data_IF_649510153310
#
_entry.id   IF_649510153310
#
_cell.length_a   1.000
_cell.length_b   1.000
_cell.length_c   1.000
_cell.angle_alpha   90.00
_cell.angle_beta   90.00
_cell.angle_gamma   90.00
#
_symmetry.space_group_name_H-M   'P 1'
#
loop_
_entity.id
_entity.type
_entity.pdbx_description
1 polymer ?
#
# COMPACT_ATOMS: atom_id res chain seq x y z
N UNK A 1 5.93 -13.86 -19.78
CA UNK A 1 5.46 -13.88 -18.79
C UNK A 1 5.93 -12.63 -18.30
N UNK A 2 5.30 -11.46 -18.06
CA UNK A 2 5.51 -10.24 -17.29
C UNK A 2 5.00 -10.05 -15.98
N UNK A 3 5.48 -10.24 -15.24
CA UNK A 3 5.05 -10.03 -13.62
C UNK A 3 5.10 -8.84 -13.45
N UNK A 4 3.83 -7.86 -13.23
CA UNK A 4 3.95 -6.61 -12.88
C UNK A 4 3.61 -6.44 -11.72
N UNK A 5 5.07 -6.07 -11.05
CA UNK A 5 4.45 -5.74 -9.29
C UNK A 5 4.03 -4.28 -9.02
N UNK A 6 3.20 -3.69 -8.81
CA UNK A 6 2.81 -2.84 -8.26
C UNK A 6 2.57 -2.46 -6.47
N UNK A 7 3.81 -1.81 -6.09
CA UNK A 7 3.62 -1.73 -4.85
C UNK A 7 2.84 -0.46 -4.56
N UNK A 8 2.03 -0.42 -3.92
CA UNK A 8 1.49 0.67 -3.45
C UNK A 8 1.61 1.04 -1.90
N UNK A 9 2.32 1.76 -1.25
CA UNK A 9 2.61 2.21 0.35
C UNK A 9 1.99 3.11 0.77
N UNK A 10 0.78 3.32 1.88
CA UNK A 10 -0.01 4.32 2.27
C UNK A 10 0.40 5.27 2.94
N UNK A 11 0.19 6.60 2.82
CA UNK A 11 0.37 7.73 3.65
C UNK A 11 -0.11 7.88 5.12
N UNK A 12 0.53 8.61 5.85
CA UNK A 12 0.05 9.06 7.37
C UNK A 12 0.36 10.51 7.35
N UNK A 13 -1.00 11.37 6.51
CA UNK A 13 -0.52 12.97 7.12
C UNK A 13 -2.09 13.23 7.00
N UNK A 14 -3.19 13.73 7.76
CA UNK A 14 -4.63 14.38 7.27
C UNK A 14 -4.96 14.76 6.30
N UNK A 15 -4.79 14.05 4.93
CA UNK A 15 -5.22 14.29 3.56
C UNK A 15 -6.97 14.41 3.40
N UNK A 16 -7.16 15.62 2.33
CA UNK A 16 -8.79 15.87 2.41
C UNK A 16 -8.94 15.11 1.28
N UNK A 17 -10.39 14.40 1.05
CA UNK A 17 -10.94 13.40 0.82
C UNK A 17 -10.87 13.50 -0.63
N UNK A 18 -10.02 12.21 -1.25
CA UNK A 18 -9.50 11.79 -2.75
C UNK A 18 -10.58 10.77 -3.36
N UNK A 19 -11.12 10.86 -4.28
CA UNK A 19 -12.18 10.29 -5.08
C UNK A 19 -11.46 9.87 -6.66
N UNK A 20 -12.33 8.32 -6.92
CA UNK A 20 -11.55 8.32 -8.24
C UNK A 20 -12.60 7.47 -9.19
N UNK A 21 -13.18 7.58 -10.64
CA UNK A 21 -13.69 7.03 -11.23
C UNK A 21 -13.39 6.55 -12.43
N UNK A 22 -13.50 5.62 -12.90
CA UNK A 22 -13.43 5.12 -14.44
C UNK A 22 -14.86 5.28 -15.25
N UNK A 23 -14.30 5.81 -16.56
CA UNK A 23 -15.40 5.88 -18.07
C UNK A 23 -17.28 5.76 -17.98
N UNK A 24 -17.44 6.46 -16.86
CA UNK A 24 -19.36 6.51 -16.99
C UNK A 24 -19.47 7.07 -15.80
N UNK A 25 -19.30 8.49 -15.96
CA UNK A 25 -19.26 9.57 -14.97
C UNK A 25 -20.69 10.22 -14.62
N UNK A 26 -21.62 10.02 -15.86
CA UNK A 26 -23.02 10.45 -15.68
C UNK A 26 -23.89 9.96 -14.60
N UNK A 27 -24.03 8.73 -14.30
CA UNK A 27 -24.82 8.49 -13.26
C UNK A 27 -24.32 8.50 -11.69
N UNK A 28 -22.98 8.18 -11.20
CA UNK A 28 -22.06 8.72 -10.15
C UNK A 28 -22.22 9.70 -9.54
N UNK A 29 -21.80 10.68 -10.20
CA UNK A 29 -21.66 12.08 -9.60
C UNK A 29 -22.64 12.95 -8.88
N UNK A 30 -24.20 12.42 -9.43
CA UNK A 30 -25.22 13.17 -8.95
C UNK A 30 -25.47 12.65 -7.41
N UNK A 31 -25.08 12.24 -6.75
CA UNK A 31 -25.43 11.30 -5.38
C UNK A 31 -24.32 11.32 -4.66
N UNK A 32 -23.32 12.62 -4.68
CA UNK A 32 -22.13 12.57 -4.18
C UNK A 32 -22.10 13.45 -2.58
N UNK A 33 -21.16 13.22 -1.55
CA UNK A 33 -21.15 13.77 -0.38
C UNK A 33 -20.44 15.37 -0.94
N UNK A 34 -21.00 16.33 -0.06
CA UNK A 34 -20.38 17.63 -0.46
C UNK A 34 -19.07 17.55 0.10
N UNK A 35 -18.49 16.60 1.26
CA UNK A 35 -17.45 16.78 1.96
C UNK A 35 -16.02 16.11 1.11
N UNK A 36 -16.31 15.87 -0.30
CA UNK A 36 -15.14 15.07 -1.24
C UNK A 36 -13.69 16.23 -1.44
N UNK A 37 -12.46 16.38 -0.62
CA UNK A 37 -11.96 17.42 -0.77
C UNK A 37 -10.35 17.11 -1.81
N UNK A 38 -10.62 15.83 -1.90
CA UNK A 38 -9.36 15.20 -3.58
C UNK A 38 -10.26 14.29 -4.59
N UNK A 39 -9.59 14.41 -5.66
CA UNK A 39 -10.16 13.82 -6.64
C UNK A 39 -9.19 12.61 -7.12
N UNK A 40 -9.01 11.86 -7.60
CA UNK A 40 -8.19 10.75 -8.29
C UNK A 40 -8.50 10.03 -9.24
N UNK A 41 -8.50 10.30 -10.72
CA UNK A 41 -9.47 9.55 -11.74
C UNK A 41 -8.43 9.17 -12.24
N UNK A 42 -8.59 7.30 -12.29
CA UNK A 42 -7.95 6.39 -13.26
C UNK A 42 -8.32 6.32 -14.55
N UNK A 43 -7.59 6.76 -15.36
CA UNK A 43 -8.12 6.40 -16.75
C UNK A 43 -7.31 4.54 -17.38
N UNK A 44 -7.98 3.89 -17.78
CA UNK A 44 -7.85 2.60 -17.91
C UNK A 44 -8.31 2.24 -19.61
N UNK A 45 -7.46 1.81 -20.45
CA UNK A 45 -8.06 1.49 -21.55
C UNK A 45 -8.08 2.64 -23.45
N UNK A 46 -8.93 3.47 -22.60
CA UNK A 46 -9.42 4.60 -23.96
C UNK A 46 -9.09 5.91 -23.04
N UNK A 47 -8.80 6.36 -24.93
CA UNK A 47 -8.15 8.07 -24.83
C UNK A 47 -9.39 9.13 -23.71
N UNK A 48 -9.07 9.46 -22.54
CA UNK A 48 -10.15 10.53 -22.17
C UNK A 48 -10.57 11.34 -22.79
N UNK A 49 -11.82 11.27 -22.81
CA UNK A 49 -12.78 12.51 -23.23
C UNK A 49 -12.96 13.66 -22.24
N UNK A 50 -11.88 14.67 -22.69
CA UNK A 50 -11.90 15.91 -21.78
C UNK A 50 -13.10 16.92 -21.60
N UNK A 51 -14.20 16.75 -22.43
CA UNK A 51 -15.01 17.21 -22.91
C UNK A 51 -16.35 16.53 -21.78
N UNK A 52 -16.36 15.37 -21.53
CA UNK A 52 -16.92 14.56 -20.85
C UNK A 52 -17.01 15.47 -19.11
N UNK A 53 -15.25 14.59 -18.97
CA UNK A 53 -14.84 15.25 -17.73
C UNK A 53 -14.79 16.70 -17.26
N UNK A 54 -15.02 17.71 -18.17
CA UNK A 54 -14.75 18.92 -18.22
C UNK A 54 -16.46 19.52 -17.74
N UNK A 55 -17.30 18.99 -18.18
CA UNK A 55 -18.95 19.12 -17.76
C UNK A 55 -19.16 18.22 -16.61
N UNK A 56 -18.73 17.29 -16.59
CA UNK A 56 -19.20 16.81 -15.36
C UNK A 56 -18.58 17.00 -13.67
N UNK A 57 -17.38 17.58 -14.18
CA UNK A 57 -16.82 18.30 -12.98
C UNK A 57 -17.16 19.85 -12.50
N UNK A 58 -17.66 20.59 -13.99
CA UNK A 58 -18.41 21.39 -13.89
C UNK A 58 -20.12 21.71 -13.13
N UNK A 59 -21.01 20.27 -13.82
CA UNK A 59 -22.14 20.27 -13.23
C UNK A 59 -21.98 19.07 -11.65
N UNK A 60 -20.88 19.06 -11.12
CA UNK A 60 -20.86 18.45 -9.57
C UNK A 60 -20.90 19.77 -8.29
N UNK A 61 -21.26 19.29 -7.60
CA UNK A 61 -21.69 20.05 -6.33
C UNK A 61 -20.21 19.91 -5.24
N UNK A 62 -19.44 19.23 -5.73
CA UNK A 62 -18.01 19.02 -5.09
C UNK A 62 -17.36 20.54 -4.69
N UNK A 63 -18.09 21.48 -3.82
CA UNK A 63 -17.57 22.56 -3.27
C UNK A 63 -15.98 22.60 -2.26
N UNK A 64 -15.66 21.28 -1.81
CA UNK A 64 -15.06 21.04 -1.19
C UNK A 64 -13.59 20.56 -1.57
N UNK A 65 -13.93 20.49 -3.16
CA UNK A 65 -12.10 19.81 -3.57
C UNK A 65 -11.08 20.64 -3.44
N UNK A 66 -10.04 20.06 -3.26
CA UNK A 66 -8.48 20.60 -2.62
C UNK A 66 -7.79 20.36 -4.05
N UNK A 67 -7.98 19.03 -4.73
CA UNK A 67 -6.98 18.28 -5.69
C UNK A 67 -7.37 17.56 -6.65
N UNK A 68 -7.39 17.64 -7.59
CA UNK A 68 -7.17 16.40 -8.74
C UNK A 68 -5.70 15.75 -9.35
N UNK A 69 -5.92 14.52 -9.18
CA UNK A 69 -4.73 13.58 -9.68
C UNK A 69 -5.52 12.77 -11.04
N UNK A 70 -4.76 12.67 -11.59
CA UNK A 70 -5.16 12.10 -12.83
C UNK A 70 -4.09 10.84 -12.93
N UNK A 71 -4.42 9.72 -12.71
CA UNK A 71 -3.48 8.39 -13.06
C UNK A 71 -3.41 7.42 -14.42
N UNK A 72 -2.83 7.13 -14.88
CA UNK A 72 -2.87 6.61 -16.38
C UNK A 72 -2.46 5.28 -16.01
N UNK A 73 -2.72 4.68 -16.42
CA UNK A 73 -2.15 2.46 -16.75
C UNK A 73 -1.11 2.68 -18.24
N UNK A 74 -1.31 3.23 -18.82
CA UNK A 74 -0.35 3.15 -19.95
C UNK A 74 0.70 4.96 -20.86
N UNK A 75 1.67 4.60 -20.89
CA UNK A 75 2.43 5.72 -21.67
C UNK A 75 1.30 6.22 -22.16
N UNK A 76 1.03 8.08 -21.69
CA UNK A 76 -0.04 9.08 -21.91
C UNK A 76 1.39 9.47 -22.97
N UNK A 77 0.76 10.36 -24.39
CA UNK A 77 1.00 11.17 -24.61
C UNK A 77 1.18 12.88 -24.43
N UNK A 78 1.96 13.66 -24.28
CA UNK A 78 2.10 14.96 -23.31
C UNK A 78 1.20 15.87 -23.95
N UNK A 79 0.63 15.41 -25.24
CA UNK A 79 -0.45 16.30 -25.73
C UNK A 79 -2.04 16.04 -24.26
N UNK A 80 -2.44 14.27 -24.51
CA UNK A 80 -3.23 14.08 -24.07
C UNK A 80 -3.28 14.54 -22.24
N UNK A 81 -2.04 14.65 -21.74
CA UNK A 81 -1.76 14.97 -20.16
C UNK A 81 -2.01 17.02 -20.60
N UNK A 82 -1.50 17.56 -21.48
CA UNK A 82 -2.08 18.82 -21.16
C UNK A 82 -3.44 19.21 -21.79
N UNK A 83 -3.79 18.29 -22.13
CA UNK A 83 -5.79 18.40 -22.48
C UNK A 83 -6.14 18.03 -21.22
N UNK A 84 -5.89 17.27 -20.32
CA UNK A 84 -6.83 16.93 -19.06
C UNK A 84 -6.12 17.81 -17.96
N UNK A 85 -5.15 18.78 -18.06
CA UNK A 85 -5.00 19.70 -17.17
C UNK A 85 -5.96 20.97 -17.65
N UNK A 86 -5.86 20.80 -18.87
CA UNK A 86 -6.64 22.05 -19.34
C UNK A 86 -8.10 22.28 -19.02
N UNK A 87 -8.64 20.98 -18.94
CA UNK A 87 -9.55 20.45 -19.08
C UNK A 87 -10.16 21.27 -17.30
N UNK A 88 -9.54 20.25 -16.18
CA UNK A 88 -9.43 20.41 -14.89
C UNK A 88 -9.27 21.90 -14.42
N UNK A 89 -8.60 22.62 -15.27
CA UNK A 89 -7.97 24.07 -15.10
C UNK A 89 -9.30 25.21 -15.54
N UNK A 90 -9.83 24.89 -16.73
CA UNK A 90 -10.48 25.18 -17.31
C UNK A 90 -12.33 25.43 -16.09
N UNK A 91 -12.53 24.10 -15.26
CA UNK A 91 -13.45 23.71 -14.68
C UNK A 91 -13.36 24.29 -13.11
N UNK A 92 -11.87 24.68 -12.55
CA UNK A 92 -11.55 24.89 -11.14
C UNK A 92 -10.54 26.14 -11.21
N UNK A 93 -10.77 27.39 -11.52
CA UNK A 93 -9.38 28.20 -11.42
C UNK A 93 -8.76 28.54 -9.80
N UNK A 94 -9.06 27.68 -8.69
CA UNK A 94 -8.59 28.12 -7.97
C UNK A 94 -7.72 27.41 -7.00
N UNK A 95 -7.17 26.16 -7.39
CA UNK A 95 -6.52 25.00 -7.34
C UNK A 95 -4.82 25.38 -7.16
N UNK A 96 -4.37 26.98 -7.75
CA UNK A 96 -3.27 27.18 -7.93
C UNK A 96 -2.46 28.34 -6.72
N UNK A 97 -2.39 28.16 -6.00
CA UNK A 97 -1.34 29.11 -5.32
C UNK A 97 -0.92 28.25 -3.88
N UNK A 98 0.69 28.29 -3.95
CA UNK A 98 1.60 28.08 -2.84
C UNK A 98 2.68 28.72 -3.18
N UNK A 99 3.00 29.89 -2.20
CA UNK A 99 4.25 30.20 -2.22
C UNK A 99 5.19 30.23 -0.63
N UNK A 100 6.34 29.71 -0.66
CA UNK A 100 7.54 29.33 0.56
C UNK A 100 7.61 30.72 1.42
N UNK A 101 7.23 31.41 2.42
CA UNK A 101 7.99 32.50 3.32
C UNK A 101 9.15 31.74 4.30
N UNK A 102 10.61 32.03 3.63
CA UNK A 102 11.51 31.67 4.97
C UNK A 102 12.13 33.02 5.73
N UNK A 103 11.69 32.55 7.10
CA UNK A 103 12.24 33.65 8.21
C UNK A 103 13.67 33.09 8.47
N UNK A 104 14.66 34.35 8.77
CA UNK A 104 16.11 33.96 9.21
C UNK A 104 15.82 34.07 11.11
N UNK A 105 16.75 32.78 11.28
CA UNK A 105 17.10 32.50 12.96
C UNK A 105 18.04 32.87 13.31
N UNK A 106 18.54 33.39 14.37
CA UNK A 106 19.76 33.78 15.12
C UNK A 106 20.34 32.60 16.10
N UNK A 107 21.56 32.51 15.53
CA UNK A 107 22.17 31.11 15.96
C UNK A 107 21.88 30.29 17.41
N UNK A 108 20.62 29.43 17.45
CA UNK A 108 20.76 28.42 18.64
C UNK A 108 21.90 27.51 18.69
N UNK A 109 22.10 27.14 20.06
CA UNK A 109 22.80 25.94 19.80
C UNK A 109 22.91 24.76 19.62
N UNK A 110 22.80 24.33 18.52
CA UNK A 110 22.52 23.14 16.86
C UNK A 110 22.43 21.85 17.65
N UNK A 111 20.98 21.60 17.40
CA UNK A 111 20.46 20.19 17.67
C UNK A 111 21.26 19.27 17.75
N UNK A 112 21.60 18.41 18.22
CA UNK A 112 22.65 17.18 18.66
C UNK A 112 22.25 16.09 17.17
N UNK A 113 23.59 15.18 16.22
CA UNK A 113 22.91 15.10 15.58
C UNK A 113 22.03 13.72 15.01
N UNK A 114 21.91 13.25 16.34
CA UNK A 114 20.60 12.32 16.33
C UNK A 114 19.49 12.78 16.39
N UNK A 115 19.34 13.89 16.49
CA UNK A 115 17.87 14.57 16.68
C UNK A 115 17.84 15.85 15.16
N UNK A 116 18.95 15.98 14.36
CA UNK A 116 18.76 16.00 12.96
C UNK A 116 18.17 15.03 12.26
N UNK A 117 18.81 13.77 12.86
CA UNK A 117 18.65 12.73 12.16
C UNK A 117 16.98 12.13 11.77
N UNK A 118 16.81 12.11 12.86
CA UNK A 118 15.21 11.78 13.59
C UNK A 118 14.35 13.41 12.46
N UNK A 119 14.76 14.33 12.95
CA UNK A 119 13.74 15.53 11.85
C UNK A 119 13.55 15.02 10.40
N UNK A 120 15.48 14.69 9.59
CA UNK A 120 15.58 14.29 8.13
C UNK A 120 14.49 12.98 7.92
N UNK A 121 14.21 11.85 8.34
CA UNK A 121 13.83 10.91 8.52
C UNK A 121 12.14 10.95 8.71
N UNK A 122 11.60 12.11 8.86
CA UNK A 122 10.21 12.64 9.39
C UNK A 122 9.92 13.17 8.02
N UNK A 123 11.05 14.00 7.14
CA UNK A 123 10.72 14.67 5.84
C UNK A 123 10.25 13.59 4.46
N UNK A 124 9.50 14.11 3.51
CA UNK A 124 8.95 12.99 3.08
C UNK A 124 9.42 12.89 1.28
N UNK A 125 9.69 13.91 1.18
CA UNK A 125 10.71 14.89 -0.26
C UNK A 125 11.70 14.68 -0.23
N UNK A 126 12.83 13.97 -1.14
CA UNK A 126 13.87 14.28 -1.14
C UNK A 126 14.49 15.68 -1.57
N UNK A 127 13.56 16.31 -1.73
CA UNK A 127 13.71 17.78 -2.00
C UNK A 127 13.54 18.47 -0.49
N UNK A 128 13.07 18.58 0.16
CA UNK A 128 12.55 18.81 1.65
C UNK A 128 14.05 18.52 2.40
N UNK A 129 14.50 17.15 2.00
CA UNK A 129 15.52 16.65 2.76
C UNK A 129 16.91 17.56 2.39
N UNK A 130 17.09 17.65 1.13
CA UNK A 130 18.34 18.46 0.75
C UNK A 130 17.74 19.71 1.42
N UNK A 131 17.02 20.44 1.05
CA UNK A 131 16.99 22.00 1.46
C UNK A 131 17.31 21.88 3.13
N UNK A 132 16.43 21.15 3.38
CA UNK A 132 16.79 20.82 5.36
C UNK A 132 18.08 20.90 5.46
N UNK A 133 19.05 19.99 5.35
CA UNK A 133 20.21 19.28 5.45
C UNK A 133 21.21 20.57 4.64
N UNK A 134 21.40 21.41 3.45
CA UNK A 134 21.79 22.69 3.29
C UNK A 134 21.70 24.26 4.17
N UNK A 135 20.63 24.03 4.70
CA UNK A 135 20.32 25.24 5.68
C UNK A 135 21.02 24.99 7.22
N UNK A 136 20.93 23.66 7.28
CA UNK A 136 22.10 22.83 8.93
C UNK A 136 23.52 24.03 8.34
N UNK A 137 24.43 24.72 9.56
CA UNK A 137 25.92 24.60 9.03
C UNK A 137 26.24 23.30 9.26
N UNK A 138 27.48 23.24 8.67
CA UNK A 138 28.73 22.45 8.64
C UNK A 138 28.93 21.38 9.60
N UNK A 139 29.25 22.30 10.83
CA UNK A 139 29.48 21.15 12.25
C UNK A 139 28.15 20.35 12.57
N UNK A 140 26.87 20.44 12.22
CA UNK A 140 25.86 19.77 12.33
C UNK A 140 25.45 18.75 11.47
N UNK A 141 25.77 18.72 10.43
CA UNK A 141 26.12 17.48 9.56
C UNK A 141 27.33 16.75 9.95
N UNK A 142 26.85 15.48 10.40
CA UNK A 142 28.28 14.32 10.89
C UNK A 142 28.40 13.65 8.75
N UNK A 143 29.09 12.45 9.28
CA UNK A 143 29.56 12.14 8.28
C UNK A 143 28.62 11.10 7.21
N UNK A 144 27.79 10.27 7.54
CA UNK A 144 26.16 9.89 7.35
C UNK A 144 25.17 10.80 6.68
N UNK A 145 25.14 11.83 6.86
CA UNK A 145 24.44 13.18 6.70
C UNK A 145 24.84 13.52 5.43
N UNK A 146 26.31 14.02 5.54
CA UNK A 146 26.71 14.27 4.55
C UNK A 146 27.13 13.48 3.03
N UNK A 147 27.27 12.01 3.74
CA UNK A 147 26.75 11.08 2.57
C UNK A 147 25.67 11.26 1.78
N UNK A 148 24.36 11.22 2.54
CA UNK A 148 23.29 11.61 1.97
C UNK A 148 22.52 12.44 1.44
N UNK A 149 23.54 13.70 1.82
CA UNK A 149 23.27 15.12 1.02
C UNK A 149 23.87 14.88 -1.02
N UNK A 150 25.34 13.52 -0.52
CA UNK A 150 25.64 13.25 -1.79
C UNK A 150 25.02 12.69 -2.50
N UNK A 151 24.55 11.18 -1.73
CA UNK A 151 23.81 10.96 -2.53
C UNK A 151 22.45 11.50 -3.10
N UNK A 152 21.57 11.64 -2.40
CA UNK A 152 20.42 12.61 -3.02
C UNK A 152 20.54 13.60 -3.82
N UNK A 153 21.67 14.46 -3.91
CA UNK A 153 21.83 15.19 -4.80
C UNK A 153 22.28 14.67 -6.44
N UNK A 154 23.04 13.63 -6.56
CA UNK A 154 23.06 12.34 -7.65
C UNK A 154 22.03 11.65 -7.96
N UNK A 155 21.26 10.81 -7.04
CA UNK A 155 20.00 9.97 -7.45
C UNK A 155 18.88 10.60 -6.18
N UNK A 156 18.31 11.50 -6.67
CA UNK A 156 17.20 11.63 -6.10
C UNK A 156 15.77 11.38 -6.05
N UNK A 157 16.02 9.95 -6.55
CA UNK A 157 14.47 9.21 -6.36
C UNK A 157 14.82 8.15 -5.37
N UNK A 158 16.32 8.17 -4.49
CA UNK A 158 16.64 6.99 -3.51
C UNK A 158 15.82 7.55 -2.54
N UNK A 159 14.73 8.62 -1.77
CA UNK A 159 14.02 9.05 -0.66
C UNK A 159 12.63 8.85 -1.03
N UNK A 160 11.98 8.45 0.20
CA UNK A 160 12.30 8.18 1.64
C UNK A 160 12.93 6.46 1.33
N UNK A 161 12.44 5.87 0.65
CA UNK A 161 12.87 4.14 0.30
C UNK A 161 13.51 4.05 -0.71
N UNK A 162 14.74 3.22 -0.22
CA UNK A 162 16.25 3.26 -0.81
C UNK A 162 15.82 2.06 -1.14
N UNK A 163 15.85 1.70 -2.70
CA UNK A 163 15.72 -0.06 -3.42
C UNK A 163 17.30 -0.43 -3.61
N UNK A 164 17.67 -1.27 -2.77
CA UNK A 164 18.93 -1.57 -3.29
C UNK A 164 19.65 -2.23 -4.04
N UNK A 165 18.79 -2.70 -5.10
CA UNK A 165 19.16 -2.76 -6.68
C UNK A 165 19.24 -1.71 -7.61
N UNK A 166 19.01 -0.40 -7.04
CA UNK A 166 19.76 0.83 -7.31
C UNK A 166 20.98 1.41 -6.93
N UNK A 167 21.11 1.03 -6.23
CA UNK A 167 22.46 1.66 -5.35
C UNK A 167 23.53 1.17 -6.13
N UNK A 168 24.52 2.22 -6.18
CA UNK A 168 25.47 1.88 -7.15
C UNK A 168 26.58 1.61 -5.85
N UNK A 169 27.54 0.44 -6.67
CA UNK A 169 28.72 -0.41 -5.74
C UNK A 169 29.63 0.69 -4.76
N UNK A 170 29.30 2.09 -5.11
CA UNK A 170 30.14 2.92 -4.95
C UNK A 170 30.47 2.98 -3.29
N UNK A 171 31.36 4.04 -2.92
CA UNK A 171 31.52 4.16 -1.25
C UNK A 171 30.85 4.82 -1.19
N UNK A 172 29.76 5.78 -1.61
CA UNK A 172 28.91 6.87 -0.82
C UNK A 172 27.89 6.42 -0.58
N UNK A 173 27.04 5.09 -0.69
CA UNK A 173 25.88 4.71 -0.20
C UNK A 173 26.14 3.94 1.37
N UNK A 174 27.16 3.23 1.56
CA UNK A 174 27.78 2.67 2.76
C UNK A 174 27.52 3.71 3.65
N UNK A 175 28.17 5.05 3.39
CA UNK A 175 27.98 5.52 4.20
C UNK A 175 26.86 6.81 4.89
N UNK A 176 26.13 6.56 4.30
CA UNK A 176 24.84 7.12 4.15
C UNK A 176 23.75 6.28 4.88
N UNK A 177 23.83 4.81 4.90
CA UNK A 177 23.03 3.89 5.33
C UNK A 177 22.73 4.63 6.82
N UNK A 178 23.52 4.84 8.01
CA UNK A 178 22.63 5.24 8.90
C UNK A 178 21.59 6.49 8.87
N UNK A 179 21.85 7.27 8.19
CA UNK A 179 20.73 8.11 8.15
C UNK A 179 19.73 8.22 7.09
N UNK A 180 19.79 6.58 6.42
CA UNK A 180 18.30 6.79 5.77
C UNK A 180 17.84 6.05 6.71
N UNK A 181 16.44 6.17 5.96
CA UNK A 181 15.03 6.18 6.60
C UNK A 181 14.25 4.75 6.76
N UNK A 182 14.57 4.03 5.20
CA UNK A 182 14.15 2.76 5.33
C UNK A 182 14.76 2.19 3.76
N UNK A 183 15.09 1.05 4.05
CA UNK A 183 15.60 0.14 2.89
C UNK A 183 15.00 -1.01 2.17
N UNK A 184 14.62 -1.24 0.66
CA UNK A 184 14.01 -2.00 0.27
C UNK A 184 14.83 -2.85 -0.51
N UNK A 185 14.95 -3.97 -0.24
CA UNK A 185 15.81 -5.26 -0.76
C UNK A 185 14.59 -6.18 -1.53
N UNK A 186 14.91 -5.95 -2.41
CA UNK A 186 13.72 -7.15 -3.66
C UNK A 186 14.93 -8.01 -3.89
N UNK A 187 15.10 -9.46 -3.92
CA UNK A 187 16.15 -10.13 -3.96
C UNK A 187 15.19 -11.11 -5.15
N UNK A 188 15.64 -10.36 -6.05
CA UNK A 188 15.00 -11.64 -7.47
C UNK A 188 16.03 -12.38 -8.13
N UNK A 189 15.59 -13.50 -8.88
CA UNK A 189 16.48 -14.92 -9.05
C UNK A 189 17.81 -14.13 -9.39
N UNK A 190 18.35 -12.90 -10.05
CA UNK A 190 19.47 -12.21 -10.23
C UNK A 190 20.29 -12.10 -9.35
N UNK A 191 19.62 -11.77 -7.66
CA UNK A 191 20.15 -11.08 -7.07
C UNK A 191 21.23 -11.63 -5.64
N UNK A 192 21.21 -13.04 -6.74
CA UNK A 192 22.12 -13.86 -5.74
C UNK A 192 23.70 -13.91 -5.56
N UNK A 193 24.64 -12.83 -6.62
CA UNK A 193 26.36 -12.15 -5.95
C UNK A 193 26.38 -10.83 -5.57
N UNK A 194 25.82 -10.23 -5.91
CA UNK A 194 26.13 -8.62 -4.95
C UNK A 194 25.35 -8.28 -4.10
N UNK A 195 23.74 -8.40 -3.94
CA UNK A 195 23.21 -7.96 -3.23
C UNK A 195 23.77 -8.51 -1.49
N UNK A 196 23.55 -10.00 -1.16
CA UNK A 196 23.87 -10.27 -0.32
C UNK A 196 25.25 -10.61 0.31
N UNK A 197 26.21 -10.20 -0.54
CA UNK A 197 27.58 -9.58 -0.01
C UNK A 197 27.57 -8.25 0.57
N UNK A 198 26.99 -7.26 -0.15
CA UNK A 198 26.32 -5.91 0.39
C UNK A 198 26.19 -6.15 2.05
N UNK A 199 25.07 -6.60 2.08
CA UNK A 199 24.32 -7.00 3.42
C UNK A 199 25.11 -7.51 4.41
N UNK A 200 25.70 -8.53 3.90
CA UNK A 200 26.94 -9.14 5.27
C UNK A 200 27.91 -8.03 5.30
N UNK A 201 28.41 -7.47 4.41
CA UNK A 201 29.53 -6.25 5.06
C UNK A 201 29.06 -5.12 5.60
N UNK A 202 27.51 -4.86 5.42
CA UNK A 202 27.59 -3.60 5.82
C UNK A 202 26.46 -3.14 7.41
N UNK A 203 26.46 -3.73 8.15
CA UNK A 203 25.82 -3.62 9.51
C UNK A 203 24.94 -2.40 9.95
N UNK A 204 23.51 -2.58 9.80
CA UNK A 204 22.82 -1.57 9.83
C UNK A 204 22.84 -1.45 11.46
N UNK A 205 22.20 0.08 12.01
CA UNK A 205 21.55 0.60 12.98
C UNK A 205 20.57 -0.34 13.10
N UNK A 206 20.27 -0.32 14.79
CA UNK A 206 18.85 -1.39 15.10
C UNK A 206 17.54 -0.16 14.74
N UNK A 207 17.85 1.03 14.66
CA UNK A 207 16.40 1.63 14.04
C UNK A 207 16.13 1.70 12.65
N UNK A 208 16.86 1.13 11.61
CA UNK A 208 16.89 1.27 10.58
C UNK A 208 16.12 -0.23 9.97
N UNK A 209 14.77 0.70 9.24
CA UNK A 209 13.95 -0.17 8.99
C UNK A 209 14.02 -1.08 7.46
N UNK A 210 14.17 -2.42 7.37
CA UNK A 210 14.24 -3.04 6.43
C UNK A 210 12.95 -3.98 5.91
N UNK A 211 12.93 -3.41 4.30
CA UNK A 211 11.31 -4.22 3.99
C UNK A 211 12.42 -5.36 2.98
N UNK A 212 11.44 -6.55 2.85
CA UNK A 212 12.34 -7.70 2.15
C UNK A 212 11.08 -8.55 0.79
N UNK A 213 11.64 -8.13 -0.12
CA UNK A 213 11.11 -9.03 -1.01
C UNK A 213 11.74 -10.08 -1.73
N UNK A 214 11.72 -11.33 -1.70
CA UNK A 214 12.42 -12.43 -1.62
C UNK A 214 11.66 -13.45 -2.55
N UNK A 215 12.00 -14.51 -3.63
CA UNK A 215 11.03 -15.45 -4.33
C UNK A 215 11.25 -16.58 -3.62
N UNK A 216 12.07 -17.10 -2.11
CA UNK A 216 12.15 -18.16 -1.60
C UNK A 216 12.57 -17.93 0.06
N UNK A 217 11.79 -18.10 0.68
CA UNK A 217 12.36 -17.57 2.01
C UNK A 217 13.39 -18.14 2.63
N UNK A 218 14.01 -19.62 2.24
CA UNK A 218 15.36 -20.23 2.44
C UNK A 218 16.45 -19.73 1.94
N UNK A 219 16.65 -18.22 1.41
CA UNK A 219 17.17 -17.50 1.15
C UNK A 219 17.36 -16.00 2.07
N UNK A 220 16.50 -16.32 2.74
CA UNK A 220 16.19 -14.80 3.54
C UNK A 220 17.79 -14.63 4.58
N UNK A 221 17.59 -15.39 4.80
CA UNK A 221 19.15 -15.74 5.59
C UNK A 221 20.46 -15.57 5.30
N UNK A 222 20.72 -16.43 3.77
CA UNK A 222 22.45 -16.07 3.10
C UNK A 222 21.75 -14.86 2.54
N UNK A 223 20.44 -13.79 2.21
CA UNK A 223 20.50 -12.41 1.37
C UNK A 223 20.36 -11.58 2.89
N UNK A 224 20.17 -11.17 3.61
CA UNK A 224 20.02 -10.36 4.69
C UNK A 224 20.94 -10.58 5.67
N UNK A 225 21.59 -11.80 6.25
CA UNK A 225 22.45 -11.97 6.79
C UNK A 225 22.51 -10.95 8.51
N UNK A 226 23.35 -10.14 8.59
CA UNK A 226 23.29 -9.28 9.58
C UNK A 226 22.21 -8.36 9.54
N UNK A 227 20.96 -7.86 8.50
CA UNK A 227 20.29 -7.33 8.48
C UNK A 227 18.22 -7.78 8.82
N UNK A 228 18.80 -8.95 9.19
CA UNK A 228 17.65 -10.21 10.11
C UNK A 228 17.06 -9.46 10.83
N UNK A 229 17.49 -8.80 11.76
CA UNK A 229 16.94 -8.20 13.21
C UNK A 229 16.67 -6.71 13.03
N UNK A 230 16.82 -6.47 11.45
CA UNK A 230 15.73 -5.25 11.10
C UNK A 230 14.57 -4.92 10.44
N UNK A 231 14.50 -6.47 9.75
CA UNK A 231 13.56 -6.87 9.00
C UNK A 231 12.10 -6.33 9.85
N UNK A 232 11.70 -5.33 8.61
CA UNK A 232 10.09 -5.20 9.66
C UNK A 232 8.90 -5.34 8.63
N UNK A 233 9.09 -5.78 7.12
CA UNK A 233 8.32 -6.36 6.22
C UNK A 233 9.00 -7.32 5.25
N UNK A 234 7.91 -8.39 5.37
CA UNK A 234 8.77 -9.49 4.43
C UNK A 234 7.69 -9.89 3.61
N UNK A 235 7.87 -10.09 2.12
CA UNK A 235 7.31 -10.11 1.26
C UNK A 235 7.73 -11.45 0.60
N UNK A 236 7.13 -13.00 0.48
CA UNK A 236 8.07 -13.90 0.29
C UNK A 236 6.87 -14.92 -0.88
N UNK A 237 7.82 -15.03 -2.09
CA UNK A 237 6.78 -16.35 -2.97
C UNK A 237 7.33 -17.76 -1.88
N UNK A 238 6.23 -18.43 -1.85
CA UNK A 238 6.25 -19.88 -1.30
C UNK A 238 6.26 -21.12 -2.50
N UNK A 239 7.11 -21.72 -2.35
CA UNK A 239 7.60 -23.19 -3.25
C UNK A 239 7.56 -24.00 -2.39
N UNK A 240 6.68 -24.91 -2.25
CA UNK A 240 6.48 -26.18 -1.73
C UNK A 240 7.25 -26.45 -0.72
N UNK A 241 7.43 -25.61 0.11
CA UNK A 241 8.33 -25.47 1.29
C UNK A 241 8.15 -25.88 2.50
N UNK A 242 9.03 -26.68 3.65
CA UNK A 242 8.88 -26.92 5.22
C UNK A 242 8.32 -26.46 5.75
N UNK A 243 7.44 -26.41 6.51
CA UNK A 243 6.49 -25.49 7.32
C UNK A 243 8.04 -24.71 8.58
N UNK A 244 8.75 -26.28 8.55
CA UNK A 244 9.82 -26.14 9.80
C UNK A 244 10.87 -25.20 9.26
N UNK A 245 11.67 -25.08 8.17
CA UNK A 245 12.19 -23.87 7.64
C UNK A 245 11.62 -22.44 7.22
N UNK A 246 9.93 -22.42 7.16
CA UNK A 246 9.48 -20.98 7.28
C UNK A 246 9.63 -20.63 8.77
N UNK A 247 9.66 -21.66 9.94
CA UNK A 247 9.03 -20.85 11.21
C UNK A 247 10.51 -20.79 11.09
N UNK A 248 11.82 -21.40 11.20
CA UNK A 248 13.18 -20.97 11.28
C UNK A 248 13.53 -19.33 10.87
N UNK A 249 13.09 -19.45 9.67
CA UNK A 249 13.72 -17.91 9.02
C UNK A 249 12.48 -16.94 9.50
N UNK A 250 11.49 -17.33 9.54
CA UNK A 250 10.41 -15.63 10.47
C UNK A 250 10.88 -16.03 11.46
N UNK A 251 11.48 -16.67 12.64
CA UNK A 251 12.27 -16.64 14.03
C UNK A 251 13.51 -15.98 13.95
N UNK A 252 13.93 -15.81 12.83
CA UNK A 252 15.43 -14.68 12.72
C UNK A 252 15.27 -13.35 12.26
N UNK A 253 13.44 -12.80 12.45
CA UNK A 253 12.89 -11.29 12.13
C UNK A 253 12.38 -11.01 13.17
N UNK A 254 13.27 -11.25 14.51
CA UNK A 254 12.17 -10.02 15.64
C UNK A 254 11.45 -9.18 15.94
N UNK A 255 11.83 -8.55 14.83
CA UNK A 255 10.74 -6.67 14.37
C UNK A 255 9.85 -7.19 13.26
N UNK A 256 9.74 -8.53 12.62
CA UNK A 256 8.83 -8.55 11.82
C UNK A 256 7.46 -8.64 11.98
N UNK A 257 6.66 -7.13 11.45
CA UNK A 257 5.57 -6.38 11.83
C UNK A 257 4.36 -6.68 10.48
N UNK A 258 4.93 -7.18 9.14
CA UNK A 258 4.36 -7.25 8.26
C UNK A 258 4.82 -8.51 7.35
N UNK A 259 3.80 -9.58 7.27
CA UNK A 259 4.32 -10.42 6.37
C UNK A 259 3.01 -10.74 5.37
N UNK A 260 3.58 -10.93 3.98
CA UNK A 260 3.05 -11.31 2.65
C UNK A 260 3.74 -12.45 1.81
N UNK A 261 2.16 -13.26 2.03
CA UNK A 261 3.18 -14.47 1.43
C UNK A 261 2.27 -15.10 0.16
N UNK A 262 3.19 -15.02 -1.41
CA UNK A 262 2.85 -15.22 -2.59
C UNK A 262 2.71 -16.52 -3.19
N UNK A 263 1.94 -17.48 -3.33
CA UNK A 263 1.92 -18.57 -4.02
C UNK A 263 1.81 -18.64 -5.09
N UNK A 264 2.88 -19.17 -5.85
CA UNK A 264 2.79 -19.46 -7.60
C UNK A 264 1.95 -20.65 -8.09
N UNK A 265 0.97 -21.54 -6.97
CA UNK A 265 0.11 -22.54 -7.56
C UNK A 265 -0.54 -22.36 -6.61
N UNK A 266 -1.83 -23.49 -6.69
CA UNK A 266 -3.25 -23.48 -6.03
C UNK A 266 -2.39 -23.59 -4.32
N UNK A 267 -2.55 -23.29 -3.57
CA UNK A 267 -2.32 -23.27 -1.84
C UNK A 267 -3.76 -24.84 -1.26
N UNK A 268 -3.27 -25.47 -1.19
CA UNK A 268 -3.64 -26.70 -0.04
C UNK A 268 -4.07 -26.02 1.48
N UNK A 269 -4.81 -26.84 1.97
CA UNK A 269 -5.61 -26.61 3.54
C UNK A 269 -4.26 -26.76 4.67
N UNK A 270 -3.60 -27.65 4.13
CA UNK A 270 -2.52 -28.44 4.98
C UNK A 270 -1.21 -27.11 5.27
N UNK A 271 -0.79 -26.75 3.74
CA UNK A 271 0.39 -25.66 3.94
C UNK A 271 -0.44 -24.26 4.34
N UNK A 272 -1.67 -23.79 4.41
CA UNK A 272 -2.42 -22.77 5.38
C UNK A 272 -2.18 -23.31 6.48
N UNK A 273 -2.57 -24.06 7.00
CA UNK A 273 -2.22 -24.20 8.39
C UNK A 273 -1.33 -24.65 8.83
N UNK A 274 0.04 -25.10 8.35
CA UNK A 274 1.28 -24.77 8.32
C UNK A 274 2.13 -23.36 8.59
N UNK A 275 1.60 -22.36 7.49
CA UNK A 275 2.09 -21.16 7.77
C UNK A 275 1.61 -20.34 9.18
N UNK A 276 0.13 -20.87 9.12
CA UNK A 276 -0.31 -20.15 10.17
C UNK A 276 0.43 -20.49 11.65
N UNK A 277 0.75 -21.76 11.54
CA UNK A 277 1.33 -22.51 13.04
C UNK A 277 3.09 -21.93 13.10
N UNK A 278 3.44 -21.30 11.67
CA UNK A 278 4.87 -20.92 11.88
C UNK A 278 4.68 -19.36 11.84
N UNK A 279 3.46 -18.86 11.70
CA UNK A 279 3.62 -17.53 12.06
C UNK A 279 3.11 -17.03 13.85
N UNK A 280 1.95 -18.16 14.19
CA UNK A 280 1.98 -17.92 15.38
C UNK A 280 3.09 -18.59 16.80
N UNK A 281 3.76 -19.42 16.28
CA UNK A 281 4.94 -19.87 17.20
C UNK A 281 6.40 -18.50 16.55
N UNK A 282 6.36 -18.13 15.56
CA UNK A 282 7.78 -16.62 15.40
C UNK A 282 7.45 -15.81 15.19
N UNK A 283 6.25 -15.29 15.15
CA UNK A 283 5.91 -13.58 14.84
C UNK A 283 4.99 -13.38 15.76
N UNK A 284 5.47 -13.08 17.18
CA UNK A 284 4.38 -12.04 17.84
C UNK A 284 3.48 -11.49 18.19
N UNK A 285 4.33 -10.51 17.02
CA UNK A 285 4.06 -9.04 16.86
C UNK A 285 3.85 -8.74 15.47
N UNK A 286 3.26 -9.39 14.48
CA UNK A 286 2.85 -9.68 13.22
C UNK A 286 1.37 -9.26 13.72
N UNK A 287 1.72 -7.97 12.51
CA UNK A 287 0.14 -6.59 12.71
C UNK A 287 -0.92 -7.08 11.27
N UNK A 288 0.23 -7.06 10.28
CA UNK A 288 -0.36 -7.07 8.69
C UNK A 288 0.36 -8.49 8.54
N UNK A 289 -1.17 -9.23 7.78
CA UNK A 289 -1.06 -10.05 7.13
C UNK A 289 -1.35 -10.25 5.69
N UNK A 290 -0.65 -10.57 4.85
CA UNK A 290 -0.97 -10.75 2.95
C UNK A 290 -0.98 -11.98 2.78
N UNK A 291 -1.94 -12.84 2.06
CA UNK A 291 -1.89 -14.13 1.38
C UNK A 291 -2.63 -14.22 0.27
N UNK A 292 -1.78 -14.19 -0.77
CA UNK A 292 -2.02 -14.08 -2.02
C UNK A 292 -1.84 -15.98 -2.96
N UNK A 293 -2.58 -16.01 -3.83
CA UNK A 293 -2.15 -16.87 -4.81
C UNK A 293 -2.38 -16.76 -6.10
N UNK A 294 -1.47 -17.08 -7.03
CA UNK A 294 -1.98 -16.81 -8.52
C UNK A 294 -2.86 -17.70 -8.78
N UNK A 295 -3.21 -18.59 -8.71
CA UNK A 295 -4.19 -19.70 -8.76
C UNK A 295 -5.74 -19.52 -8.35
N UNK A 296 -6.90 -19.87 -8.29
CA UNK A 296 -8.02 -20.06 -7.43
C UNK A 296 -7.77 -20.83 -6.68
N UNK A 297 -7.48 -21.11 -5.50
CA UNK A 297 -7.60 -21.84 -4.31
C UNK A 297 -8.59 -21.95 -3.51
N UNK A 298 -9.46 -23.53 -3.24
CA UNK A 298 -10.22 -23.75 -2.48
C UNK A 298 -10.01 -24.24 -1.36
N UNK A 299 -10.20 -23.96 0.05
CA UNK A 299 -9.63 -23.86 1.53
C UNK A 299 -10.78 -24.21 1.88
N UNK A 300 -10.31 -25.47 2.93
CA UNK A 300 -12.17 -26.41 3.72
C UNK A 300 -12.03 -25.13 4.95
N UNK A 301 -11.42 -24.78 5.34
CA UNK A 301 -11.39 -24.06 6.71
C UNK A 301 -10.77 -22.95 6.78
N UNK A 302 -11.26 -21.51 7.65
CA UNK A 302 -10.68 -20.56 7.72
C UNK A 302 -10.31 -20.81 9.00
N UNK A 303 -10.08 -21.54 10.10
CA UNK A 303 -9.78 -21.51 11.74
C UNK A 303 -8.84 -20.75 11.96
N UNK A 304 -7.79 -21.19 11.33
CA UNK A 304 -6.33 -20.82 11.67
C UNK A 304 -6.23 -19.35 11.32
N UNK A 305 -7.19 -18.42 9.84
CA UNK A 305 -7.01 -17.00 9.87
C UNK A 305 -7.95 -16.42 10.95
N UNK A 306 -9.33 -17.27 11.49
CA UNK A 306 -9.90 -16.67 12.04
C UNK A 306 -9.54 -16.20 13.98
N UNK A 307 -8.43 -17.27 14.09
CA UNK A 307 -7.56 -17.15 15.67
C UNK A 307 -6.59 -16.39 15.11
N UNK A 308 -6.18 -15.97 14.29
CA UNK A 308 -4.89 -14.76 13.64
C UNK A 308 -5.66 -13.38 13.88
N UNK A 309 -7.26 -12.92 13.55
CA UNK A 309 -7.81 -12.05 13.23
C UNK A 309 -8.59 -11.33 14.88
N UNK A 310 -8.66 -12.89 15.12
CA UNK A 310 -9.16 -12.47 16.90
C UNK A 310 -7.61 -11.82 17.71
N UNK A 311 -6.51 -11.68 17.14
CA UNK A 311 -5.60 -10.97 18.17
C UNK A 311 -5.38 -9.47 17.92
N UNK A 312 -5.96 -8.89 19.09
CA UNK A 312 -5.64 -7.46 19.35
C UNK A 312 -4.56 -6.44 18.53
N UNK A 313 -3.61 -7.39 18.12
CA UNK A 313 -2.38 -6.85 17.03
C UNK A 313 -2.90 -6.62 15.87
N UNK A 314 -3.75 -7.66 15.21
CA UNK A 314 -4.33 -7.47 13.98
C UNK A 314 -4.56 -6.36 12.97
N UNK A 315 -4.20 -5.97 13.03
CA UNK A 315 -4.26 -4.38 12.32
C UNK A 315 -4.52 -4.65 10.85
N UNK A 316 -4.05 -5.12 9.67
CA UNK A 316 -3.68 -4.97 8.15
C UNK A 316 -4.10 -6.68 7.77
N UNK A 317 -4.90 -6.73 6.93
CA UNK A 317 -5.10 -8.10 6.51
C UNK A 317 -5.18 -7.95 4.70
N UNK A 318 -4.90 -8.74 4.23
CA UNK A 318 -4.99 -8.93 2.65
C UNK A 318 -5.04 -10.54 2.14
N UNK A 319 -6.22 -10.58 1.58
CA UNK A 319 -6.31 -11.72 0.73
C UNK A 319 -6.69 -11.91 -0.39
N UNK A 320 -5.84 -12.29 -1.43
CA UNK A 320 -6.21 -12.23 -2.67
C UNK A 320 -6.78 -13.93 -3.19
N UNK A 321 -7.36 -14.39 -4.31
CA UNK A 321 -7.85 -15.43 -4.71
C UNK A 321 -7.94 -17.01 -4.09
N UNK A 322 -8.09 -16.42 -2.80
CA UNK A 322 -8.55 -17.73 -2.10
C UNK A 322 -10.29 -17.80 -1.88
N UNK A 323 -10.87 -19.25 -1.70
CA UNK A 323 -12.30 -19.10 -1.63
C UNK A 323 -12.41 -20.01 -0.35
N UNK A 324 -13.67 -20.23 -0.18
CA UNK A 324 -13.83 -20.97 1.22
C UNK A 324 -15.71 -21.48 0.71
N UNK A 325 -16.04 -22.41 0.96
CA UNK A 325 -16.72 -22.70 1.56
C UNK A 325 -17.91 -21.86 1.79
N UNK A 326 -18.80 -21.68 1.45
CA UNK A 326 -19.96 -20.31 2.00
C UNK A 326 -20.12 -20.17 3.55
N UNK A 327 -20.23 -21.42 4.21
CA UNK A 327 -20.25 -21.41 6.10
C UNK A 327 -19.13 -20.97 6.62
N UNK A 328 -17.64 -20.70 5.90
CA UNK A 328 -16.40 -20.47 6.48
C UNK A 328 -16.27 -19.00 5.60
N UNK A 329 -16.64 -18.57 4.98
CA UNK A 329 -16.50 -17.08 4.24
C UNK A 329 -17.70 -16.53 4.90
N UNK A 330 -18.62 -17.16 5.36
CA UNK A 330 -19.67 -16.23 6.42
C UNK A 330 -18.73 -15.84 7.55
N UNK A 331 -18.27 -17.14 8.20
CA UNK A 331 -17.08 -16.94 9.37
C UNK A 331 -16.07 -16.34 8.93
N UNK A 332 -15.55 -16.31 8.19
CA UNK A 332 -14.49 -15.18 7.65
C UNK A 332 -14.68 -13.37 7.45
N UNK A 333 -15.93 -13.29 6.95
CA UNK A 333 -16.72 -12.04 7.07
C UNK A 333 -17.05 -11.26 8.28
N UNK A 334 -17.67 -12.31 8.95
CA UNK A 334 -18.14 -11.93 10.70
C UNK A 334 -16.91 -11.32 11.18
N UNK A 335 -16.01 -12.30 11.24
CA UNK A 335 -14.64 -12.03 11.99
C UNK A 335 -13.70 -10.65 11.88
N UNK A 336 -13.77 -10.09 10.45
CA UNK A 336 -13.54 -9.55 10.01
C UNK A 336 -14.17 -8.27 10.15
N UNK A 337 -15.56 -7.90 9.95
CA UNK A 337 -16.34 -7.07 10.52
C UNK A 337 -16.92 -6.90 12.12
N UNK A 338 -16.09 -7.74 13.12
CA UNK A 338 -16.45 -7.64 14.26
C UNK A 338 -14.71 -7.77 15.11
N UNK A 339 -13.84 -7.61 14.35
CA UNK A 339 -12.31 -7.47 14.67
C UNK A 339 -12.16 -6.06 15.72
N UNK A 340 -11.89 -5.99 16.60
CA UNK A 340 -11.53 -5.00 17.50
C UNK A 340 -10.24 -3.75 17.06
N UNK A 341 -9.30 -4.53 16.01
CA UNK A 341 -8.31 -4.04 15.69
C UNK A 341 -7.78 -3.77 14.21
N UNK A 342 -8.79 -4.70 12.72
CA UNK A 342 -8.77 -4.36 12.00
C UNK A 342 -8.81 -2.45 11.78
N UNK A 343 -7.53 -2.11 11.14
CA UNK A 343 -7.27 -0.68 10.55
C UNK A 343 -7.46 -0.63 8.49
N UNK A 344 -7.36 -1.49 8.33
CA UNK A 344 -7.09 -1.97 6.27
C UNK A 344 -7.28 -3.51 6.23
N UNK A 345 -8.43 -3.51 5.02
CA UNK A 345 -8.98 -4.44 4.52
C UNK A 345 -8.24 -4.96 3.13
N UNK A 346 -7.67 -5.56 2.66
CA UNK A 346 -7.72 -5.79 1.51
C UNK A 346 -8.24 -6.92 0.79
N UNK A 347 -9.75 -7.38 -0.02
CA UNK A 347 -10.19 -8.51 -0.43
C UNK A 347 -9.95 -8.48 -2.06
N UNK A 348 -9.31 -9.53 -2.47
CA UNK A 348 -9.44 -9.70 -4.20
C UNK A 348 -10.18 -10.85 -4.29
N UNK A 349 -10.97 -11.45 -5.16
CA UNK A 349 -11.71 -12.78 -4.97
C UNK A 349 -11.92 -12.66 -6.72
N UNK A 350 -11.66 -14.32 -7.11
CA UNK A 350 -12.19 -14.45 -8.54
C UNK A 350 -13.57 -14.49 -8.52
N UNK A 351 -14.68 -14.03 -9.19
CA UNK A 351 -15.81 -13.94 -8.98
C UNK A 351 -16.73 -15.01 -9.38
N UNK A 352 -16.05 -15.75 -10.32
CA UNK A 352 -16.78 -17.31 -10.61
C UNK A 352 -17.18 -17.86 -9.67
N UNK A 353 -16.58 -18.10 -8.14
CA UNK A 353 -17.09 -18.64 -7.09
C UNK A 353 -17.17 -17.66 -5.42
N UNK A 354 -16.81 -16.42 -6.14
CA UNK A 354 -16.83 -15.71 -4.82
C UNK A 354 -18.28 -14.41 -4.54
N UNK A 355 -19.42 -14.88 -5.02
CA UNK A 355 -20.66 -14.14 -4.24
C UNK A 355 -20.68 -14.12 -3.04
N UNK A 356 -19.84 -14.70 -2.36
CA UNK A 356 -20.38 -15.34 -1.15
C UNK A 356 -19.87 -13.88 0.00
N UNK A 357 -18.94 -14.10 -0.74
CA UNK A 357 -17.68 -12.97 0.55
C UNK A 357 -18.17 -11.59 0.61
N UNK A 358 -18.47 -10.73 -0.83
CA UNK A 358 -19.10 -10.06 -0.47
C UNK A 358 -20.76 -9.50 -0.30
N UNK A 359 -20.88 -10.45 0.27
CA UNK A 359 -22.23 -10.27 0.93
C UNK A 359 -22.53 -9.71 2.82
N UNK A 360 -21.91 -8.71 3.12
CA UNK A 360 -22.03 -7.98 4.21
C UNK A 360 -23.41 -8.18 4.64
N UNK A 361 -23.61 -8.92 4.72
CA UNK A 361 -25.02 -9.91 5.78
C UNK A 361 -24.96 -9.13 7.39
N UNK A 362 -24.05 -8.44 7.55
CA UNK A 362 -23.42 -8.28 9.08
C UNK A 362 -23.18 -6.62 8.68
N UNK A 363 -23.47 -6.08 9.48
CA UNK A 363 -23.11 -4.41 9.44
C UNK A 363 -21.44 -4.58 10.28
N UNK A 364 -20.65 -3.35 9.36
CA UNK A 364 -19.17 -3.80 9.91
C UNK A 364 -19.23 -2.77 11.29
N UNK A 365 -18.80 -3.60 12.47
CA UNK A 365 -18.94 -3.25 13.62
C UNK A 365 -17.40 -3.02 14.12
N UNK A 366 -16.75 -3.04 13.18
CA UNK A 366 -15.05 -2.66 13.70
C UNK A 366 -14.92 -1.20 13.29
N UNK A 367 -14.54 -0.87 14.59
CA UNK A 367 -14.26 0.76 15.36
C UNK A 367 -13.38 1.22 14.67
N UNK A 368 -12.53 0.50 13.92
CA UNK A 368 -10.97 1.28 13.80
C UNK A 368 -10.50 0.74 12.26
N UNK A 369 -11.80 0.17 11.44
CA UNK A 369 -11.73 0.56 10.06
C UNK A 369 -11.92 1.39 8.97
N UNK A 370 -10.54 1.99 8.65
CA UNK A 370 -9.87 3.28 7.74
C UNK A 370 -10.04 3.09 6.04
N UNK A 371 -9.52 1.35 5.88
CA UNK A 371 -9.11 0.85 4.51
C UNK A 371 -9.74 -0.01 4.29
N UNK A 372 -10.70 -0.19 2.85
CA UNK A 372 -11.51 -1.17 2.72
C UNK A 372 -11.27 -1.27 1.13
N UNK A 373 -10.02 -1.99 0.27
CA UNK A 373 -10.41 -2.59 -0.79
C UNK A 373 -11.17 -3.77 -0.94
N UNK A 374 -11.88 -3.99 -1.96
CA UNK A 374 -12.82 -5.02 -2.59
C UNK A 374 -11.92 -4.95 -4.03
N UNK A 375 -11.50 -6.09 -4.93
CA UNK A 375 -11.19 -6.01 -6.02
C UNK A 375 -11.60 -7.57 -6.44
N UNK A 376 -13.16 -7.05 -7.22
CA UNK A 376 -13.98 -8.13 -7.83
C UNK A 376 -13.09 -8.49 -8.87
N UNK A 377 -11.88 -9.20 -8.87
CA UNK A 377 -11.22 -8.97 -10.17
C UNK A 377 -11.90 -10.73 -11.11
N UNK A 378 -12.20 -10.52 -12.22
CA UNK A 378 -12.91 -11.06 -13.85
C UNK A 378 -12.34 -10.96 -14.73
N UNK A 379 -11.44 -12.35 -15.10
CA UNK A 379 -10.56 -12.62 -15.95
C UNK A 379 -11.63 -12.38 -17.50
N UNK A 380 -12.56 -12.91 -17.25
CA UNK A 380 -13.79 -12.84 -18.12
C UNK A 380 -14.49 -11.36 -18.11
N UNK A 381 -14.89 -10.85 -18.56
CA UNK A 381 -15.48 -9.44 -18.55
C UNK A 381 -16.87 -9.32 -18.56
N UNK A 382 -17.86 -10.64 -18.82
CA UNK A 382 -18.93 -10.45 -18.68
C UNK A 382 -19.72 -11.25 -17.71
N UNK A 383 -19.00 -10.75 -16.66
CA UNK A 383 -19.91 -11.16 -14.73
C UNK A 383 -19.25 -9.67 -14.10
N UNK A 384 -20.56 -9.07 -13.93
CA UNK A 384 -19.97 -7.90 -12.79
C UNK A 384 -20.61 -8.35 -11.70
N UNK A 385 -20.37 -7.91 -10.60
CA UNK A 385 -21.26 -8.47 -9.49
C UNK A 385 -21.92 -6.86 -9.34
N UNK A 386 -22.81 -7.06 -9.63
CA UNK A 386 -24.42 -6.25 -9.11
C UNK A 386 -24.55 -6.49 -7.55
N UNK A 387 -24.26 -4.90 -6.98
CA UNK A 387 -24.92 -4.78 -5.33
C UNK A 387 -26.24 -4.76 -5.75
N UNK A 388 -27.42 -5.45 -5.31
CA UNK A 388 -28.85 -4.67 -5.81
C UNK A 388 -28.97 -3.80 -4.00
N UNK A 389 -30.28 -2.97 -4.47
CA UNK A 389 -30.28 -2.32 -2.79
C UNK A 389 -30.41 -3.08 -1.61
N UNK A 390 -30.52 -4.41 -1.80
CA UNK A 390 -31.00 -5.31 -0.45
C UNK A 390 -29.62 -5.64 0.34
N UNK A 391 -28.83 -5.23 -0.44
CA UNK A 391 -27.11 -5.31 -0.07
C UNK A 391 -26.30 -4.08 0.97
N UNK A 392 -27.58 -3.03 0.70
CA UNK A 392 -26.80 -1.60 1.21
C UNK A 392 -25.67 -1.82 2.64
N UNK A 393 -24.54 -1.75 2.07
CA UNK A 393 -23.54 -2.08 3.22
C UNK A 393 -23.46 -0.94 4.27
N UNK A 394 -24.19 -0.92 5.20
CA UNK A 394 -23.38 -0.49 6.50
C UNK A 394 -22.31 -0.21 6.98
N UNK A 395 -21.03 0.58 5.89
CA UNK A 395 -20.00 0.48 5.90
C UNK A 395 -19.63 1.66 7.69
N UNK A 396 -18.51 1.15 8.05
CA UNK A 396 -18.21 1.80 9.80
C UNK A 396 -18.34 3.29 9.46
N UNK A 397 -18.90 4.38 10.31
CA UNK A 397 -18.38 5.47 9.83
C UNK A 397 -17.24 6.23 10.25
N UNK A 398 -16.44 5.22 10.31
CA UNK A 398 -15.14 5.77 10.71
C UNK A 398 -13.67 5.41 9.07
N UNK A 399 -14.40 5.06 8.21
CA UNK A 399 -14.08 4.40 7.10
C UNK A 399 -13.43 5.80 6.10
N UNK A 400 -12.71 5.92 5.82
CA UNK A 400 -11.37 6.85 5.24
C UNK A 400 -11.31 6.60 3.92
N UNK A 401 -10.41 5.50 3.42
CA UNK A 401 -10.85 5.03 1.99
C UNK A 401 -11.36 3.62 1.93
N UNK A 402 -11.50 4.01 0.77
CA UNK A 402 -12.68 2.77 0.35
C UNK A 402 -12.26 2.43 -1.62
N UNK A 403 -11.69 1.24 -1.79
CA UNK A 403 -11.31 1.13 -2.82
C UNK A 403 -12.40 -0.24 -3.68
N UNK A 404 -12.97 0.09 -4.65
CA UNK A 404 -13.23 -1.33 -5.51
C UNK A 404 -13.55 -1.05 -6.67
N UNK A 405 -13.07 -2.63 -7.12
CA UNK A 405 -12.74 -2.58 -8.73
C UNK A 405 -14.05 -3.69 -8.91
N UNK A 406 -13.98 -3.91 -10.33
CA UNK A 406 -14.75 -4.08 -11.14
C UNK A 406 -16.46 -4.95 -10.59
N UNK A 407 -17.11 -3.97 -10.12
CA UNK A 407 -18.09 -3.88 -9.44
C UNK A 407 -19.13 -3.32 -9.81
N UNK A 408 -20.39 -3.80 -9.81
CA UNK A 408 -21.67 -2.54 -10.42
C UNK A 408 -22.66 -2.15 -9.04
N UNK A 409 -22.27 -1.14 -8.75
CA UNK A 409 -23.53 -0.68 -7.57
C UNK A 409 -24.24 0.39 -7.96
N UNK A 410 -25.92 -0.12 -7.47
CA UNK A 410 -26.76 0.37 -7.95
C UNK A 410 -26.69 1.82 -6.89
N UNK A 411 -26.57 1.88 -5.75
CA UNK A 411 -26.80 2.44 -5.07
C UNK A 411 -25.46 2.72 -3.99
N UNK A 412 -25.08 4.07 -4.03
CA UNK A 412 -23.87 4.10 -3.34
C UNK A 412 -24.24 4.88 -1.71
N UNK A 413 -23.80 3.90 -0.24
CA UNK A 413 -24.16 4.50 0.76
C UNK A 413 -23.24 5.75 1.11
N UNK A 414 -23.57 6.57 1.86
CA UNK A 414 -23.42 7.79 2.82
C UNK A 414 -22.51 7.45 3.47
N UNK A 415 -21.35 8.37 3.35
CA UNK A 415 -19.90 7.76 3.94
C UNK A 415 -19.53 9.03 4.31
N UNK A 416 -19.77 9.66 5.50
CA UNK A 416 -19.37 11.33 5.55
C UNK A 416 -17.72 11.41 6.14
N UNK A 417 -17.08 10.73 6.46
CA UNK A 417 -15.63 10.46 6.88
C UNK A 417 -14.88 9.80 6.04
N UNK A 418 -15.59 9.53 4.76
CA UNK A 418 -14.73 9.02 3.51
C UNK A 418 -14.11 10.13 3.32
N UNK A 419 -12.61 10.01 3.48
CA UNK A 419 -11.41 10.74 2.89
C UNK A 419 -10.87 10.24 1.32
N UNK A 420 -11.12 8.98 0.74
CA UNK A 420 -10.72 8.55 -0.69
C UNK A 420 -11.39 7.67 -1.00
N UNK A 421 -12.54 7.41 -2.09
CA UNK A 421 -12.90 6.43 -2.93
C UNK A 421 -12.28 6.31 -4.36
N UNK A 422 -12.17 4.66 -4.67
CA UNK A 422 -11.70 4.38 -5.80
C UNK A 422 -13.24 3.39 -6.49
N UNK A 423 -13.52 4.13 -7.59
CA UNK A 423 -13.79 2.97 -8.71
C UNK A 423 -12.99 2.78 -9.59
N UNK A 424 -12.92 1.68 -9.70
CA UNK A 424 -12.25 1.05 -11.19
C UNK A 424 -13.00 0.02 -11.78
N UNK A 425 -13.43 0.12 -13.24
CA UNK A 425 -13.83 -0.81 -13.76
C UNK A 425 -15.73 -1.29 -13.57
N UNK A 426 -16.26 0.16 -13.48
CA UNK A 426 -17.76 -0.35 -12.36
C UNK A 426 -18.44 0.00 -13.88
N UNK A 427 -19.35 -0.65 -14.63
CA UNK A 427 -20.51 -0.47 -15.21
C UNK A 427 -22.19 0.03 -14.49
N UNK A 428 -22.37 0.74 -14.76
CA UNK A 428 -23.27 1.65 -14.71
C UNK A 428 -24.61 0.76 -14.58
#
# INVERSE_FOLDING_TARGET
MLIAQGSTIGHGLSLAPTVSVSSDVRSIVGSWAPNVASLTIVVIDEPLDCSVLQDELAASDLTSLKSVYVEWDEEVDDEQWDRAVAAIMASRPHLCHLEPKRARVEAAPWMLPPIVLHMVRCLETTKEVLAFLHALPSDACDEPLEALVMLLTHEPGMWPDVVMGDVPESYIPIKALPALRALHCAADDDFNYGGATFCARTPLPPTIDVYVSIMDVRYLRSSCDTWLANVVDLTTARSDEDAQDLQQQLGACPRLTALTIEWQTEMSQNELDDVMAAIAASCPGLSALGLSTCSSSILESCESLLKWLARPIAKSFKLSYMHFPKLQADALMQALSSSPSLESIKLQSDLTRGKSIVRPSALWQTPHLRHLTIDAHNINTTHIISWDDTTCLAFPPTLRSFRVYNTQMANFPPLPELQSLTLGNTSS
#
